data_IF_589655938018
#
_entry.id   IF_589655938018
#
_cell.length_a   1.000
_cell.length_b   1.000
_cell.length_c   1.000
_cell.angle_alpha   90.00
_cell.angle_beta   90.00
_cell.angle_gamma   90.00
#
_symmetry.space_group_name_H-M   'P 1'
#
loop_
_entity.id
_entity.type
_entity.pdbx_description
1 polymer ?
#
# COMPACT_ATOMS: atom_id res chain seq x y z
N UNK A 1 -7.87 -37.91 -7.97
CA UNK A 1 -7.06 -37.36 -6.92
C UNK A 1 -7.22 -35.83 -7.67
N UNK A 2 -7.80 -35.08 -6.74
CA UNK A 2 -7.83 -33.64 -7.48
C UNK A 2 -6.59 -32.82 -6.69
N UNK A 3 -6.12 -32.80 -8.20
CA UNK A 3 -4.63 -31.97 -8.02
C UNK A 3 -5.27 -30.48 -7.80
N UNK A 4 -5.33 -29.75 -6.11
CA UNK A 4 -5.26 -28.42 -5.81
C UNK A 4 -4.27 -27.59 -6.53
N UNK A 5 -4.90 -27.65 -7.59
CA UNK A 5 -3.57 -26.05 -8.54
C UNK A 5 -3.70 -25.02 -7.96
N UNK A 6 -4.18 -24.58 -7.08
CA UNK A 6 -4.11 -23.30 -6.52
C UNK A 6 -4.42 -23.43 -5.10
N UNK A 7 -3.11 -22.50 -4.13
CA UNK A 7 -3.16 -22.21 -3.14
C UNK A 7 -4.34 -21.93 -2.57
N UNK A 8 -5.29 -21.71 -1.20
CA UNK A 8 -6.27 -21.28 -0.65
C UNK A 8 -6.06 -20.01 -0.39
N UNK A 9 -7.13 -18.93 -0.62
CA UNK A 9 -6.36 -17.48 -1.11
C UNK A 9 -6.63 -17.04 -0.09
N UNK A 10 -6.91 -17.77 1.79
CA UNK A 10 -6.69 -17.62 2.84
C UNK A 10 -5.37 -17.45 3.40
N UNK A 11 -4.98 -19.03 2.61
CA UNK A 11 -3.74 -19.56 3.69
C UNK A 11 -2.88 -18.11 2.72
N UNK A 12 -2.67 -17.76 1.68
CA UNK A 12 -1.61 -16.65 0.87
C UNK A 12 -1.76 -15.12 1.28
N UNK A 13 -3.29 -15.03 2.09
CA UNK A 13 -3.12 -13.85 2.37
C UNK A 13 -2.86 -13.37 3.58
N UNK A 14 -2.71 -14.79 4.76
CA UNK A 14 -2.47 -14.61 5.92
C UNK A 14 -0.88 -15.20 6.23
N UNK A 15 -0.06 -15.91 4.91
CA UNK A 15 1.03 -15.96 4.44
C UNK A 15 1.66 -14.65 4.43
N UNK A 16 1.58 -13.97 3.61
CA UNK A 16 1.73 -12.47 2.89
C UNK A 16 1.68 -11.48 4.31
N UNK A 17 0.59 -11.80 5.26
CA UNK A 17 0.41 -10.54 6.23
C UNK A 17 -0.74 -9.42 5.44
N UNK A 18 -0.72 -9.90 4.29
CA UNK A 18 -2.07 -8.51 3.79
C UNK A 18 -3.48 -9.37 3.74
N UNK A 19 -3.93 -9.11 5.11
CA UNK A 19 -5.39 -8.67 5.19
C UNK A 19 -6.20 -7.09 5.18
N UNK A 20 -7.37 -7.66 4.67
CA UNK A 20 -8.31 -6.62 4.10
C UNK A 20 -8.08 -6.32 2.39
N UNK A 21 -8.53 -4.60 2.36
CA UNK A 21 -8.82 -4.38 1.07
C UNK A 21 -7.38 -4.91 0.16
N UNK A 22 -6.42 -4.32 0.69
CA UNK A 22 -4.91 -5.00 -0.30
C UNK A 22 -4.95 -6.39 -0.80
N UNK A 23 -5.66 -7.06 0.24
CA UNK A 23 -5.43 -8.86 -0.34
C UNK A 23 -6.39 -8.92 -1.88
N UNK A 24 -7.65 -8.13 -1.49
CA UNK A 24 -8.34 -8.53 -2.82
C UNK A 24 -7.75 -8.09 -4.03
N UNK A 25 -7.12 -6.57 -3.74
CA UNK A 25 -6.13 -6.19 -5.00
C UNK A 25 -4.95 -6.82 -5.53
N UNK A 26 -4.26 -7.44 -4.72
CA UNK A 26 -3.27 -8.69 -5.31
C UNK A 26 -3.23 -10.05 -5.35
N UNK A 27 -4.53 -10.34 -4.85
CA UNK A 27 -4.76 -11.97 -4.82
C UNK A 27 -5.03 -12.31 -6.73
N UNK A 28 -5.25 -11.59 -7.87
CA UNK A 28 -5.40 -11.27 -8.93
C UNK A 28 -4.11 -10.95 -9.95
N UNK A 29 -3.23 -10.47 -9.16
CA UNK A 29 -1.68 -10.16 -9.74
C UNK A 29 -0.45 -11.62 -9.19
N UNK A 30 -1.22 -12.19 -8.02
CA UNK A 30 0.19 -13.32 -7.05
C UNK A 30 -0.54 -14.90 -7.95
N UNK A 31 -1.41 -14.66 -8.04
CA UNK A 31 -2.17 -16.13 -8.91
C UNK A 31 -1.54 -16.53 -9.86
N UNK A 32 -1.94 -15.67 -10.94
CA UNK A 32 -0.72 -16.24 -12.30
C UNK A 32 0.21 -16.54 -12.07
N UNK A 33 0.98 -16.23 -11.37
CA UNK A 33 2.79 -15.67 -11.16
C UNK A 33 2.80 -17.99 -10.52
N UNK A 34 2.09 -18.62 -10.09
CA UNK A 34 2.86 -19.76 -9.58
C UNK A 34 2.45 -21.16 -10.72
N UNK A 35 1.95 -20.75 -11.61
CA UNK A 35 1.55 -21.69 -12.59
C UNK A 35 2.36 -21.49 -14.31
N UNK A 36 3.49 -20.69 -13.87
CA UNK A 36 4.59 -20.59 -15.25
C UNK A 36 3.94 -19.86 -16.42
N UNK A 37 2.42 -19.83 -16.71
CA UNK A 37 1.58 -19.42 -17.84
C UNK A 37 1.49 -17.59 -17.17
N UNK A 38 1.81 -17.29 -16.23
CA UNK A 38 1.26 -15.67 -15.86
C UNK A 38 2.28 -14.83 -15.95
N UNK A 39 3.51 -15.47 -16.98
CA UNK A 39 4.63 -14.28 -17.10
C UNK A 39 4.20 -13.01 -18.24
N UNK A 40 3.24 -13.25 -18.90
CA UNK A 40 2.87 -12.61 -19.86
C UNK A 40 1.84 -11.39 -19.30
N UNK A 41 1.05 -12.05 -18.00
CA UNK A 41 0.31 -10.96 -17.78
C UNK A 41 0.76 -10.17 -16.25
N UNK A 42 1.81 -11.01 -15.67
CA UNK A 42 2.52 -9.85 -14.98
C UNK A 42 3.09 -8.73 -15.59
N UNK A 43 4.24 -9.05 -16.72
CA UNK A 43 4.90 -8.28 -17.08
C UNK A 43 3.67 -7.23 -17.98
N UNK A 44 2.42 -7.44 -18.04
CA UNK A 44 1.86 -6.77 -18.49
C UNK A 44 1.54 -5.31 -17.70
N UNK A 45 0.93 -6.23 -16.06
CA UNK A 45 0.75 -5.77 -15.13
C UNK A 45 1.86 -4.67 -15.01
N UNK A 46 2.92 -5.05 -14.91
CA UNK A 46 3.88 -4.51 -13.86
C UNK A 46 4.25 -2.97 -15.14
N UNK A 47 4.21 -3.11 -16.40
CA UNK A 47 4.39 -2.32 -17.58
C UNK A 47 3.05 -1.15 -17.54
N UNK A 48 1.83 -1.63 -17.00
CA UNK A 48 0.60 -0.97 -16.31
C UNK A 48 1.16 0.05 -15.03
N UNK A 49 1.56 -0.27 -13.74
CA UNK A 49 2.18 0.13 -13.30
C UNK A 49 3.10 1.04 -13.55
N UNK A 50 4.11 0.94 -13.83
CA UNK A 50 5.69 2.09 -14.05
C UNK A 50 4.69 3.10 -14.88
N UNK A 51 4.02 2.75 -16.07
CA UNK A 51 3.26 3.80 -16.78
C UNK A 51 2.38 4.61 -15.98
N UNK A 52 1.33 4.01 -15.17
CA UNK A 52 0.76 4.71 -14.14
C UNK A 52 1.56 5.68 -13.34
N UNK A 53 2.63 4.92 -12.48
CA UNK A 53 3.32 6.05 -11.81
C UNK A 53 4.48 6.85 -12.28
N UNK A 54 4.80 6.93 -13.61
CA UNK A 54 4.99 8.11 -14.37
C UNK A 54 4.31 9.03 -14.45
N UNK A 55 3.09 8.93 -15.25
CA UNK A 55 1.96 9.97 -15.70
C UNK A 55 2.18 10.42 -14.24
N UNK A 56 1.68 10.16 -13.26
CA UNK A 56 1.18 10.27 -11.88
C UNK A 56 2.66 11.22 -10.63
N UNK A 57 3.33 11.01 -11.20
CA UNK A 57 4.70 10.87 -10.84
C UNK A 57 4.13 12.59 -10.17
N UNK A 58 4.23 13.28 -10.47
CA UNK A 58 4.32 14.54 -10.11
C UNK A 58 3.02 14.90 -9.59
N UNK A 59 1.74 14.23 -9.54
CA UNK A 59 0.56 14.33 -8.98
C UNK A 59 1.26 13.74 -7.23
N UNK A 60 1.91 12.50 -7.13
CA UNK A 60 2.40 12.09 -6.11
C UNK A 60 3.22 13.10 -5.25
N UNK A 61 4.28 13.75 -5.84
CA UNK A 61 5.03 14.66 -5.44
C UNK A 61 4.16 16.27 -4.58
N UNK A 62 2.94 16.52 -5.28
CA UNK A 62 2.64 17.60 -4.95
C UNK A 62 1.30 17.03 -3.60
N UNK A 63 0.85 15.51 -3.79
CA UNK A 63 0.49 14.96 -2.47
C UNK A 63 0.94 14.78 -1.44
N UNK A 64 2.75 14.48 -1.43
CA UNK A 64 3.42 14.65 -0.70
C UNK A 64 3.97 15.59 -0.04
N UNK A 65 3.93 16.61 -0.75
CA UNK A 65 4.18 18.03 -0.20
C UNK A 65 2.61 18.52 0.85
N UNK A 66 1.88 18.38 0.34
CA UNK A 66 0.53 18.43 1.25
C UNK A 66 0.56 17.58 2.51
N UNK A 67 0.58 16.19 2.03
CA UNK A 67 0.95 15.23 3.27
C UNK A 67 1.81 15.67 4.19
N UNK A 68 3.28 15.95 3.48
CA UNK A 68 4.05 16.88 4.97
C UNK A 68 3.93 17.90 5.72
N UNK A 69 2.60 18.93 4.88
CA UNK A 69 2.20 20.07 5.35
C UNK A 69 0.84 19.60 6.66
N UNK A 70 0.16 19.02 6.56
CA UNK A 70 -0.53 18.32 7.42
C UNK A 70 0.38 17.36 8.52
N UNK A 71 1.08 16.89 8.11
CA UNK A 71 2.27 16.11 9.11
C UNK A 71 2.55 17.40 9.79
N UNK A 72 3.30 18.59 9.43
CA UNK A 72 3.88 19.52 10.20
C UNK A 72 3.00 20.36 11.36
N UNK A 73 1.56 20.82 10.79
CA UNK A 73 0.78 20.91 11.42
C UNK A 73 0.25 20.26 13.01
N UNK A 74 -0.01 18.68 12.27
CA UNK A 74 -0.66 17.99 13.23
C UNK A 74 0.90 17.88 14.82
N UNK A 75 2.08 18.03 13.71
CA UNK A 75 2.82 17.54 15.04
C UNK A 75 3.30 19.27 16.22
N UNK A 76 3.11 20.33 15.65
CA UNK A 76 2.73 21.38 16.26
C UNK A 76 1.91 21.79 16.80
N UNK A 77 0.28 21.22 16.45
CA UNK A 77 -0.49 21.14 17.51
C UNK A 77 -0.09 20.30 18.63
N UNK A 78 0.14 18.91 18.60
CA UNK A 78 0.57 18.08 19.75
C UNK A 78 1.89 18.74 20.62
N UNK A 79 2.41 19.38 19.85
CA UNK A 79 3.68 20.08 20.40
C UNK A 79 3.82 21.42 21.45
N UNK A 80 2.03 22.04 20.77
CA UNK A 80 1.44 22.97 21.87
C UNK A 80 0.56 22.44 22.91
N UNK A 81 0.32 21.57 22.58
CA UNK A 81 -0.81 21.01 23.76
C UNK A 81 0.41 20.72 25.06
N UNK A 82 1.54 20.32 24.80
CA UNK A 82 2.51 19.61 25.67
C UNK A 82 3.25 20.79 26.62
N UNK A 83 3.36 21.65 25.56
CA UNK A 83 3.94 23.10 26.48
C UNK A 83 2.53 23.89 26.95
N UNK A 84 1.56 23.96 26.77
CA UNK A 84 0.20 24.37 27.55
C UNK A 84 0.04 23.54 28.56
N UNK A 85 0.12 22.51 28.68
CA UNK A 85 0.17 21.24 29.91
C UNK A 85 1.36 21.40 31.05
N UNK A 86 2.51 21.90 30.24
CA UNK A 86 3.62 22.27 31.23
C UNK A 86 3.30 23.94 32.09
N UNK A 87 2.63 24.94 31.13
CA UNK A 87 2.98 25.83 31.47
C UNK A 87 1.19 26.00 32.82
N UNK A 88 0.24 25.37 32.41
CA UNK A 88 -0.54 25.06 33.14
C UNK A 88 -0.20 24.64 35.18
N UNK A 89 0.90 24.27 35.20
CA UNK A 89 0.98 23.83 36.63
C UNK A 89 2.00 25.07 37.10
N UNK A 90 1.58 25.23 37.82
CA UNK A 90 2.81 26.58 38.97
C UNK A 90 3.70 25.48 39.60
#
# INVERSE_FOLDING_TARGET
MSVKLLPDLGDLAEGLGITGIVGIVLIPVLLPVIGGVGRPLAKAIVKKGIALYENNKHALTDLGETWEDIIAEARAEVGEERMKSAEARP
#
